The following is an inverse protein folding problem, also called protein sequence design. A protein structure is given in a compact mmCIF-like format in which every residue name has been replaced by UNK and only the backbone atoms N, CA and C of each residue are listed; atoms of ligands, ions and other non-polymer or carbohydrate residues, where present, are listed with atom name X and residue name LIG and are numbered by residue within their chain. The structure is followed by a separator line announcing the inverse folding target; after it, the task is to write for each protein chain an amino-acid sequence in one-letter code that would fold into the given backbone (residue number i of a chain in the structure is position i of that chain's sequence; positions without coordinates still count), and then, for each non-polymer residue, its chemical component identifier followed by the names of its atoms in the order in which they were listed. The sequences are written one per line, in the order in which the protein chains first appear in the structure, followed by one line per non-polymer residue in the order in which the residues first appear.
data_IF_532021146958
#
_entry.id   IF_532021146958
#
_cell.length_a   1.000
_cell.length_b   1.000
_cell.length_c   1.000
_cell.angle_alpha   90.00
_cell.angle_beta   90.00
_cell.angle_gamma   90.00
#
_symmetry.space_group_name_H-M   'P 1'
#
loop_
_entity.id
_entity.type
_entity.pdbx_description
1 polymer ?
#
# COMPACT_ATOMS: atom_id res chain seq x y z
N UNK A 1 3.92 20.86 -6.64
CA UNK A 1 5.13 20.10 -5.77
C UNK A 1 6.57 19.93 -6.54
N UNK A 2 7.06 19.57 -8.22
CA UNK A 2 7.67 19.44 -7.96
C UNK A 2 8.57 21.22 -8.30
N UNK A 3 8.27 22.09 -8.81
CA UNK A 3 8.42 23.39 -8.62
C UNK A 3 8.87 23.65 -7.46
N UNK A 4 8.34 23.22 -6.02
CA UNK A 4 8.75 23.72 -5.30
C UNK A 4 9.67 22.85 -3.91
N UNK A 5 10.41 21.81 -5.09
CA UNK A 5 11.18 20.88 -4.46
C UNK A 5 10.71 19.46 -3.49
N UNK A 6 9.17 19.56 -3.21
CA UNK A 6 8.82 17.89 -2.96
C UNK A 6 8.73 17.23 -4.17
N UNK A 7 9.69 16.01 -3.64
CA UNK A 7 9.39 14.50 -4.31
C UNK A 7 7.81 14.10 -3.84
N UNK A 8 7.68 13.31 -4.74
CA UNK A 8 6.49 12.64 -4.96
C UNK A 8 5.85 12.17 -5.77
N UNK A 9 4.86 10.94 -5.12
CA UNK A 9 4.05 10.35 -6.06
C UNK A 9 2.93 9.51 -5.67
N UNK A 10 2.45 8.38 -6.52
CA UNK A 10 0.76 7.96 -6.27
C UNK A 10 0.74 6.47 -5.70
N UNK A 11 -0.09 6.29 -5.16
CA UNK A 11 -1.05 5.18 -4.88
C UNK A 11 -2.39 5.14 -6.02
N UNK A 12 -2.09 3.74 -6.67
CA UNK A 12 -3.36 3.44 -7.65
C UNK A 12 -3.50 2.32 -7.58
N UNK A 13 -4.64 2.30 -8.40
CA UNK A 13 -5.53 0.50 -8.42
C UNK A 13 -5.10 0.27 -10.04
N UNK A 14 -4.03 1.40 -10.96
CA UNK A 14 -3.68 1.04 -11.88
C UNK A 14 -5.01 1.00 -13.14
N UNK A 15 -6.25 1.25 -13.11
CA UNK A 15 -6.93 1.37 -14.02
C UNK A 15 -6.91 2.35 -15.01
N UNK A 16 -6.46 3.78 -14.46
CA UNK A 16 -6.30 4.63 -15.72
C UNK A 16 -5.28 5.42 -15.94
N UNK A 17 -4.15 4.38 -15.37
CA UNK A 17 -2.90 4.82 -15.67
C UNK A 17 -1.81 3.57 -17.09
N UNK A 18 -1.98 4.41 -17.75
CA UNK A 18 -1.38 4.10 -19.48
C UNK A 18 -0.35 4.62 -19.74
N UNK A 19 0.27 3.94 -20.61
CA UNK A 19 1.80 4.33 -20.85
C UNK A 19 1.74 5.89 -20.78
N UNK A 20 1.04 6.76 -21.62
CA UNK A 20 0.95 8.20 -21.80
C UNK A 20 0.76 9.05 -20.69
N UNK A 21 0.03 8.56 -19.59
CA UNK A 21 -0.15 8.75 -18.12
C UNK A 21 0.67 8.88 -17.58
N UNK A 22 1.61 7.67 -17.41
CA UNK A 22 2.44 7.41 -16.59
C UNK A 22 3.22 8.42 -16.80
N UNK A 23 4.11 8.48 -18.05
CA UNK A 23 5.12 9.05 -18.78
C UNK A 23 4.74 11.02 -18.59
N UNK A 24 3.48 11.15 -18.44
CA UNK A 24 3.00 12.66 -18.04
C UNK A 24 3.32 12.64 -16.57
N UNK A 25 3.12 12.03 -15.99
CA UNK A 25 3.33 11.87 -14.36
C UNK A 25 4.77 12.18 -13.78
N UNK A 26 5.91 11.38 -14.53
CA UNK A 26 7.29 11.24 -14.45
C UNK A 26 7.79 12.81 -15.24
N UNK A 27 7.21 13.23 -16.53
CA UNK A 27 7.65 14.58 -16.71
C UNK A 27 6.92 15.71 -16.06
N UNK A 28 6.46 15.05 -15.07
CA UNK A 28 5.71 16.29 -14.09
C UNK A 28 6.69 16.10 -12.38
N UNK A 29 7.77 15.25 -12.54
CA UNK A 29 8.28 14.73 -11.36
C UNK A 29 8.10 14.07 -10.65
N UNK A 30 7.02 12.97 -10.92
CA UNK A 30 6.69 11.69 -9.92
C UNK A 30 8.34 11.22 -9.97
N UNK A 31 8.31 10.68 -8.81
CA UNK A 31 9.26 9.95 -8.20
C UNK A 31 9.20 8.53 -7.65
N UNK A 32 7.97 8.82 -7.16
CA UNK A 32 7.48 6.99 -7.36
C UNK A 32 5.68 6.45 -7.34
N UNK A 33 5.76 5.51 -7.86
CA UNK A 33 4.47 4.82 -7.54
C UNK A 33 4.02 3.36 -6.99
N UNK A 34 2.60 3.15 -6.52
CA UNK A 34 2.76 1.82 -5.87
C UNK A 34 1.65 1.61 -6.22
N UNK A 35 1.15 0.38 -6.94
CA UNK A 35 0.04 -0.33 -7.54
C UNK A 35 -0.33 -1.12 -6.83
N UNK A 36 -1.76 -1.17 -6.68
CA UNK A 36 -2.88 -1.82 -6.06
C UNK A 36 -2.49 -3.37 -6.86
N UNK A 37 -2.68 -4.71 -6.21
CA UNK A 37 -2.79 -5.89 -7.34
C UNK A 37 -3.04 -7.28 -6.31
N UNK A 38 -4.29 -7.81 -5.79
CA UNK A 38 -4.90 -8.41 -4.80
C UNK A 38 -4.91 -10.05 -4.90
N UNK A 39 -3.75 -9.96 -6.00
CA UNK A 39 -4.29 -11.16 -6.46
C UNK A 39 -4.00 -11.64 -7.87
N UNK A 40 -4.60 -12.79 -8.43
CA UNK A 40 -5.09 -12.68 -9.60
C UNK A 40 -6.24 -12.60 -10.39
N UNK A 41 -6.64 -12.48 -11.38
CA UNK A 41 -7.92 -12.14 -11.97
C UNK A 41 -9.27 -12.43 -11.20
N UNK A 42 -9.68 -12.79 -10.47
CA UNK A 42 -10.70 -13.36 -10.20
C UNK A 42 -11.22 -12.73 -8.74
N UNK A 43 -9.64 -13.04 -7.99
CA UNK A 43 -9.87 -12.10 -6.74
C UNK A 43 -9.57 -10.80 -6.24
N UNK A 44 -8.40 -9.80 -7.63
CA UNK A 44 -8.76 -8.65 -7.42
C UNK A 44 -9.92 -7.89 -8.35
N UNK A 45 -10.42 -8.68 -9.27
CA UNK A 45 -11.45 -8.10 -9.53
C UNK A 45 -12.93 -7.85 -8.65
N UNK A 46 -12.77 -9.37 -7.58
CA UNK A 46 -13.45 -9.43 -6.77
C UNK A 46 -13.65 -8.46 -5.74
N UNK A 47 -12.26 -8.07 -5.36
CA UNK A 47 -11.96 -6.73 -4.50
C UNK A 47 -12.16 -5.66 -5.05
N UNK A 48 -12.06 -5.46 -5.64
CA UNK A 48 -11.90 -3.61 -6.70
C UNK A 48 -13.41 -3.69 -7.37
N UNK A 49 -14.51 -4.80 -7.31
CA UNK A 49 -15.61 -4.70 -8.49
C UNK A 49 -15.53 -4.40 -9.43
N UNK A 50 -14.75 -4.68 -10.01
CA UNK A 50 -14.52 -4.28 -11.31
C UNK A 50 -13.52 -4.97 -12.43
N UNK A 51 -14.31 -5.45 -13.45
CA UNK A 51 -13.69 -6.80 -14.18
C UNK A 51 -12.83 -6.76 -14.82
N UNK A 52 -12.30 -5.31 -14.63
CA UNK A 52 -11.15 -4.67 -15.79
C UNK A 52 -10.16 -4.51 -15.09
N UNK A 53 -9.86 -4.59 -14.07
CA UNK A 53 -9.47 -4.25 -12.84
C UNK A 53 -8.16 -4.99 -12.75
N UNK A 54 -7.62 -5.85 -12.89
CA UNK A 54 -6.68 -7.15 -12.91
C UNK A 54 -5.84 -6.36 -14.03
N UNK A 55 -6.59 -6.43 -15.52
CA UNK A 55 -5.85 -6.31 -16.45
C UNK A 55 -5.16 -5.02 -16.68
N UNK A 56 -5.81 -3.85 -16.75
CA UNK A 56 -5.72 -2.97 -16.28
C UNK A 56 -4.32 -2.48 -15.34
N UNK A 57 -4.12 -3.01 -13.92
CA UNK A 57 -3.44 -3.27 -13.24
C UNK A 57 -1.49 -3.71 -13.51
N UNK A 58 -2.06 -5.12 -14.12
CA UNK A 58 -1.00 -5.65 -15.02
C UNK A 58 -0.46 -4.85 -16.18
N UNK A 59 -1.26 -3.87 -16.76
CA UNK A 59 -0.66 -3.05 -17.87
C UNK A 59 0.38 -1.78 -17.26
N UNK A 60 -0.51 -1.73 -16.40
CA UNK A 60 0.18 -0.04 -15.41
C UNK A 60 1.44 -1.05 -14.93
N UNK A 61 1.99 -1.80 -14.31
CA UNK A 61 2.81 -2.74 -14.00
C UNK A 61 3.68 -3.05 -14.76
N UNK A 62 3.42 -3.35 -15.90
CA UNK A 62 4.37 -3.89 -17.33
C UNK A 62 5.42 -2.80 -17.73
N UNK A 63 3.98 -1.70 -17.54
CA UNK A 63 4.55 -0.28 -18.37
C UNK A 63 5.61 0.38 -16.82
N UNK A 64 5.24 0.25 -15.89
CA UNK A 64 6.19 1.01 -14.59
C UNK A 64 7.69 0.41 -14.39
N UNK A 65 7.75 -1.32 -14.59
CA UNK A 65 8.94 -1.98 -14.61
C UNK A 65 9.95 -1.71 -15.65
N UNK A 66 9.92 -1.11 -16.35
CA UNK A 66 10.64 -0.71 -17.69
C UNK A 66 10.93 0.93 -17.38
N UNK A 67 11.10 1.57 -16.69
CA UNK A 67 10.95 2.73 -15.95
C UNK A 67 12.28 2.87 -15.37
N UNK A 68 12.88 3.24 -15.65
CA UNK A 68 14.38 4.02 -15.32
C UNK A 68 14.22 4.97 -14.24
N UNK A 69 14.81 4.52 -13.04
CA UNK A 69 14.58 5.62 -11.68
C UNK A 69 13.76 5.67 -11.01
N UNK A 70 12.38 5.36 -11.46
CA UNK A 70 10.96 5.25 -10.91
C UNK A 70 11.07 4.11 -10.13
N UNK A 71 10.98 4.42 -8.78
CA UNK A 71 10.83 3.97 -7.42
C UNK A 71 9.31 2.64 -7.32
N UNK A 72 9.20 2.16 -7.44
CA UNK A 72 7.60 1.18 -7.17
C UNK A 72 7.93 0.57 -6.31
N UNK A 73 6.36 0.08 -5.70
CA UNK A 73 6.45 -1.11 -5.43
C UNK A 73 4.95 -1.99 -5.59
N UNK A 74 4.36 -2.94 -5.34
CA UNK A 74 3.13 -3.45 -5.64
C UNK A 74 2.42 -3.86 -3.90
N UNK A 75 1.38 -3.71 -4.01
CA UNK A 75 0.84 -3.60 -3.25
C UNK A 75 -0.70 -4.31 -2.53
N UNK A 76 -0.44 -6.05 -2.41
CA UNK A 76 -1.65 -6.52 -1.95
C UNK A 76 -1.97 -6.68 -0.12
N UNK A 77 -3.63 -6.47 -0.60
CA UNK A 77 -4.32 -6.56 0.69
C UNK A 77 -4.69 -8.26 0.36
N UNK A 78 -3.89 -9.19 1.71
CA UNK A 78 -4.43 -10.72 1.91
C UNK A 78 -4.83 -10.55 2.59
N UNK A 79 -6.53 -11.77 2.67
CA UNK A 79 -7.37 -12.10 2.65
C UNK A 79 -7.78 -13.65 2.01
N UNK A 80 -8.78 -14.06 2.83
CA UNK A 80 -9.26 -15.51 2.63
C UNK A 80 -9.28 -15.70 1.44
N UNK A 81 -10.06 -14.98 0.42
CA UNK A 81 -10.08 -15.31 -0.80
C UNK A 81 -8.34 -15.71 -1.68
N UNK A 82 -7.45 -14.55 -1.51
CA UNK A 82 -6.47 -15.02 -2.22
C UNK A 82 -5.34 -15.81 -1.40
N UNK A 83 -5.30 -16.26 0.01
CA UNK A 83 -4.20 -16.26 0.80
C UNK A 83 -3.54 -17.47 -0.01
N UNK A 84 -4.41 -18.68 -0.19
CA UNK A 84 -3.41 -19.98 -0.85
C UNK A 84 -3.11 -19.52 -2.33
N UNK A 85 -3.04 -18.79 -2.97
CA UNK A 85 -2.82 -18.06 -3.81
C UNK A 85 -1.34 -17.13 -3.86
N UNK A 86 -1.05 -16.98 -3.17
CA UNK A 86 0.05 -15.77 -2.67
C UNK A 86 1.18 -16.59 -3.31
N UNK A 87 1.75 -17.61 -2.87
CA UNK A 87 3.12 -18.14 -3.83
C UNK A 87 2.51 -18.12 -4.93
N UNK A 88 2.05 -18.88 -5.48
CA UNK A 88 1.72 -18.38 -7.55
C UNK A 88 1.95 -17.19 -7.62
N UNK A 89 1.22 -16.11 -6.88
CA UNK A 89 1.39 -15.26 -7.24
C UNK A 89 2.64 -14.42 -7.02
N UNK A 90 3.34 -14.41 -6.12
CA UNK A 90 4.64 -14.29 -6.02
C UNK A 90 5.97 -14.69 -7.27
N UNK A 91 5.34 -15.79 -7.43
CA UNK A 91 6.24 -16.53 -8.80
C UNK A 91 5.84 -15.65 -10.03
N UNK A 92 4.53 -15.31 -10.27
CA UNK A 92 4.03 -14.94 -11.17
C UNK A 92 4.62 -12.93 -11.23
N UNK A 93 4.46 -12.63 -10.32
CA UNK A 93 5.02 -11.31 -9.92
C UNK A 93 6.67 -11.08 -10.37
N UNK A 94 7.23 -12.07 -10.22
CA UNK A 94 8.90 -12.05 -10.36
C UNK A 94 8.72 -12.24 -11.85
N UNK A 95 8.04 -12.94 -12.79
CA UNK A 95 8.12 -13.50 -13.93
C UNK A 95 7.98 -12.20 -14.63
N UNK A 96 6.90 -11.21 -14.58
CA UNK A 96 6.86 -9.92 -14.60
C UNK A 96 7.73 -9.03 -14.57
N UNK A 97 8.39 -9.17 -14.05
CA UNK A 97 9.91 -8.58 -13.41
C UNK A 97 9.23 -7.36 -12.53
N UNK A 98 8.34 -7.44 -11.63
CA UNK A 98 8.40 -6.78 -10.31
C UNK A 98 9.72 -7.37 -9.07
N UNK A 99 10.03 -5.93 -8.71
CA UNK A 99 11.47 -6.20 -7.52
C UNK A 99 10.91 -6.11 -6.65
N UNK A 100 9.76 -5.42 -6.05
CA UNK A 100 9.32 -5.27 -4.90
C UNK A 100 7.98 -5.01 -4.85
N UNK A 101 7.45 -5.41 -3.61
CA UNK A 101 6.14 -6.41 -3.34
C UNK A 101 5.69 -6.20 -1.74
N UNK A 102 4.67 -5.73 -1.60
CA UNK A 102 4.63 -5.41 0.18
C UNK A 102 2.99 -5.73 0.13
N UNK A 103 2.79 -6.64 1.59
CA UNK A 103 1.68 -7.61 1.66
C UNK A 103 1.01 -6.46 2.90
N UNK A 104 -0.37 -5.96 3.19
CA UNK A 104 -1.43 -5.98 4.03
C UNK A 104 -2.54 -6.34 4.29
N UNK A 105 -2.95 -6.85 5.63
CA UNK A 105 -4.24 -7.50 6.12
C UNK A 105 -5.18 -6.48 5.50
N UNK A 106 -6.43 -6.38 5.80
CA UNK A 106 -7.37 -5.57 5.95
C UNK A 106 -8.42 -5.67 7.09
N UNK A 107 -8.15 -4.19 7.51
CA UNK A 107 -8.96 -4.13 9.04
C UNK A 107 -10.43 -4.36 8.79
N UNK A 108 -11.03 -4.41 9.79
CA UNK A 108 -12.31 -5.32 9.78
C UNK A 108 -13.38 -3.00 10.30
N UNK A 109 -13.05 -2.53 9.13
CA UNK A 109 -13.62 -1.30 9.47
C UNK A 109 -14.35 -0.83 8.08
N UNK A 110 -15.28 0.19 7.95
CA UNK A 110 -16.32 0.44 7.39
C UNK A 110 -16.62 -0.65 6.09
N UNK A 111 -16.20 -0.78 4.62
CA UNK A 111 -16.73 -1.34 3.72
C UNK A 111 -16.59 -3.02 4.19
N UNK A 112 -15.26 -3.01 4.82
CA UNK A 112 -14.60 -4.57 5.45
C UNK A 112 -15.02 -4.95 6.29
N UNK A 113 -15.89 -4.77 7.55
CA UNK A 113 -16.55 -4.72 8.98
C UNK A 113 -17.38 -5.71 8.95
N UNK A 114 -18.20 -6.50 7.61
CA UNK A 114 -19.33 -7.36 7.36
C UNK A 114 -18.57 -8.05 6.47
N UNK A 115 -17.70 -8.17 5.94
CA UNK A 115 -17.18 -9.41 4.88
C UNK A 115 -16.43 -9.66 5.64
N UNK A 116 -16.36 -11.59 6.12
CA UNK A 116 -15.62 -12.30 6.86
C UNK A 116 -14.59 -13.05 5.79
N UNK A 117 -14.89 -12.80 4.41
CA UNK A 117 -14.05 -13.21 3.42
C UNK A 117 -12.60 -12.51 3.68
N UNK A 118 -12.76 -10.99 4.20
CA UNK A 118 -11.67 -10.36 4.01
C UNK A 118 -10.78 -10.27 5.06
N UNK A 119 -10.62 -10.95 5.94
CA UNK A 119 -10.39 -10.97 7.35
C UNK A 119 -9.26 -13.02 7.27
N UNK A 120 -8.20 -12.69 7.67
CA UNK A 120 -7.64 -14.20 7.89
C UNK A 120 -7.71 -14.73 8.91
N UNK A 121 -7.86 -15.84 9.06
CA UNK A 121 -7.54 -16.47 10.46
C UNK A 121 -6.34 -16.43 11.01
N UNK A 122 -6.37 -16.97 12.37
CA UNK A 122 -4.54 -16.56 13.00
C UNK A 122 -4.04 -17.45 12.43
N UNK A 123 -4.40 -18.87 12.13
CA UNK A 123 -3.82 -19.52 11.98
C UNK A 123 -3.12 -19.50 9.78
N UNK A 124 -4.13 -18.56 9.30
CA UNK A 124 -3.64 -17.90 8.13
C UNK A 124 -2.76 -16.44 8.23
N UNK A 125 -2.83 -15.70 9.40
CA UNK A 125 -2.42 -14.91 10.02
C UNK A 125 -0.77 -15.51 9.73
N UNK A 126 -0.57 -16.15 10.87
CA UNK A 126 0.90 -17.16 11.42
C UNK A 126 1.78 -17.40 10.17
N UNK A 127 0.78 -18.07 9.06
CA UNK A 127 1.50 -18.67 7.91
C UNK A 127 2.00 -17.54 6.88
N UNK A 128 1.11 -16.76 7.07
CA UNK A 128 1.36 -14.99 5.97
C UNK A 128 2.69 -14.62 6.64
N UNK A 129 3.39 -14.61 7.75
CA UNK A 129 4.30 -14.54 8.27
C UNK A 129 5.51 -15.37 7.73
N UNK A 130 5.30 -16.28 8.04
CA UNK A 130 6.25 -17.48 7.31
C UNK A 130 6.24 -17.42 5.90
N UNK A 131 5.42 -17.18 5.25
CA UNK A 131 5.82 -16.80 3.76
C UNK A 131 6.67 -15.57 3.48
N UNK A 132 5.81 -15.04 4.07
CA UNK A 132 6.77 -13.49 4.16
C UNK A 132 8.15 -13.59 4.37
N UNK A 133 8.51 -14.27 5.60
CA UNK A 133 10.16 -14.26 5.77
C UNK A 133 10.64 -15.34 5.27
N UNK A 134 10.21 -16.61 4.20
CA UNK A 134 10.86 -17.77 3.53
C UNK A 134 10.55 -16.87 2.07
N UNK A 135 10.08 -15.84 1.69
CA UNK A 135 10.38 -15.17 0.07
C UNK A 135 11.11 -14.21 0.28
N UNK A 136 11.75 -13.88 1.68
CA UNK A 136 12.61 -12.90 1.92
C UNK A 136 14.00 -13.28 1.69
N UNK A 137 14.24 -14.50 2.14
CA UNK A 137 15.40 -15.64 2.30
C UNK A 137 16.09 -15.96 1.10
N UNK A 138 14.71 -16.42 0.13
CA UNK A 138 14.93 -16.51 -1.27
C UNK A 138 15.69 -15.52 -2.20
N UNK A 139 15.32 -14.43 -1.84
CA UNK A 139 15.80 -12.60 -2.19
C UNK A 139 15.33 -12.83 -3.93
N UNK A 140 14.18 -13.61 -4.08
CA UNK A 140 13.58 -13.47 -5.79
C UNK A 140 13.02 -12.05 -6.07
N UNK A 141 12.46 -11.50 -5.01
CA UNK A 141 11.35 -10.47 -4.75
C UNK A 141 11.52 -9.96 -3.59
N UNK A 142 11.83 -8.39 -3.03
CA UNK A 142 11.84 -7.46 -2.17
C UNK A 142 10.37 -7.53 -1.25
N UNK A 143 10.20 -8.43 -0.82
CA UNK A 143 9.05 -8.42 -0.16
C UNK A 143 8.97 -8.12 1.39
N UNK A 144 8.27 -7.31 2.41
CA UNK A 144 7.74 -6.89 3.49
C UNK A 144 6.34 -6.80 3.60
N UNK A 145 6.19 -6.67 5.01
CA UNK A 145 4.86 -6.67 5.48
C UNK A 145 4.86 -4.92 5.65
N UNK A 146 3.23 -4.81 5.92
CA UNK A 146 2.88 -3.55 5.94
C UNK A 146 3.02 -2.68 7.34
N UNK A 147 2.29 -1.41 7.39
CA UNK A 147 2.10 -0.98 8.72
C UNK A 147 0.97 -0.83 9.21
N UNK A 148 1.41 -1.70 10.29
CA UNK A 148 0.61 -3.02 10.78
C UNK A 148 0.54 -3.18 11.86
N UNK A 149 0.88 -2.83 13.07
CA UNK A 149 1.46 -2.39 14.66
C UNK A 149 2.64 -3.28 14.68
N UNK A 150 3.47 -3.69 15.71
CA UNK A 150 4.26 -4.71 15.87
C UNK A 150 4.14 -6.13 16.00
N UNK A 151 5.08 -7.12 15.84
CA UNK A 151 4.79 -8.16 14.68
C UNK A 151 5.22 -9.43 16.11
N UNK A 152 6.22 -9.01 17.16
CA UNK A 152 6.91 -9.93 18.09
C UNK A 152 7.83 -10.60 17.46
N UNK A 153 8.08 -11.88 17.38
CA UNK A 153 9.27 -12.92 17.07
C UNK A 153 9.58 -12.31 15.28
N UNK A 154 8.18 -11.96 14.70
CA UNK A 154 8.27 -11.77 13.02
C UNK A 154 9.43 -10.60 12.64
N UNK A 155 9.20 -9.26 13.90
CA UNK A 155 9.11 -7.85 13.75
C UNK A 155 10.34 -7.31 12.32
N UNK A 156 11.56 -8.32 12.61
CA UNK A 156 12.67 -8.30 11.91
C UNK A 156 13.34 -9.25 10.83
N UNK A 157 12.23 -9.69 10.49
CA UNK A 157 12.29 -11.07 9.26
C UNK A 157 10.84 -10.82 8.06
N UNK A 158 10.12 -10.18 8.49
CA UNK A 158 8.95 -9.69 7.54
C UNK A 158 9.09 -8.17 7.37
N UNK A 159 10.24 -7.70 7.79
CA UNK A 159 10.36 -5.99 7.21
C UNK A 159 12.09 -5.73 7.54
N UNK A 160 12.11 -4.43 7.02
CA UNK A 160 13.68 -3.98 7.31
C UNK A 160 14.23 -3.01 8.19
N UNK A 161 12.55 -3.04 9.12
CA UNK A 161 12.82 -1.95 10.34
C UNK A 161 11.93 -2.30 11.22
N UNK A 162 12.35 -2.19 12.38
CA UNK A 162 10.91 -2.36 13.55
C UNK A 162 10.29 -1.62 13.31
N UNK A 163 8.87 -1.84 13.92
CA UNK A 163 7.62 -0.59 13.83
C UNK A 163 8.18 0.16 14.90
N UNK A 164 8.20 1.16 13.75
CA UNK A 164 7.68 2.76 14.50
C UNK A 164 6.71 3.08 13.69
N UNK A 165 5.08 3.81 14.41
CA UNK A 165 4.63 4.74 14.17
C UNK A 165 4.86 5.99 13.92
N UNK A 166 4.96 6.38 12.69
CA UNK A 166 5.10 7.93 12.25
C UNK A 166 3.92 8.53 12.12
N UNK A 167 2.92 8.50 12.78
CA UNK A 167 1.66 9.27 12.66
C UNK A 167 1.53 10.71 13.92
N UNK A 168 1.71 11.57 13.31
CA UNK A 168 2.02 12.99 14.06
C UNK A 168 2.93 13.22 14.21
N UNK A 169 4.15 12.39 14.08
CA UNK A 169 5.77 12.52 14.09
C UNK A 169 6.61 13.01 13.06
N UNK A 170 6.32 12.15 11.80
CA UNK A 170 6.83 12.86 10.90
C UNK A 170 5.85 12.46 9.79
N UNK A 171 4.80 12.25 10.11
CA UNK A 171 3.58 11.91 8.78
C UNK A 171 2.66 12.71 9.36
N UNK A 172 1.82 13.55 8.51
CA UNK A 172 0.42 13.81 8.30
C UNK A 172 -0.46 13.53 7.07
N UNK A 173 -1.72 13.42 7.35
CA UNK A 173 -2.64 13.19 6.33
C UNK A 173 -3.71 14.72 5.77
N UNK A 174 -4.00 15.10 4.12
CA UNK A 174 -5.19 15.88 4.61
C UNK A 174 -5.54 15.03 3.75
N UNK A 175 -7.28 14.66 4.18
CA UNK A 175 -8.40 13.86 3.01
C UNK A 175 -8.88 14.74 2.38
N UNK A 176 -9.75 14.23 1.60
CA UNK A 176 -10.28 14.92 0.28
C UNK A 176 -11.38 15.87 0.52
N UNK A 177 -11.43 15.82 1.88
CA UNK A 177 -12.51 16.77 2.38
C UNK A 177 -12.23 18.10 3.07
N UNK A 178 -10.64 17.81 3.02
CA UNK A 178 -9.51 18.55 3.35
C UNK A 178 -9.17 18.64 5.29
N UNK A 179 -9.74 17.57 5.67
CA UNK A 179 -9.44 16.63 7.27
C UNK A 179 -8.54 17.02 7.54
N UNK A 180 -7.51 17.21 8.81
CA UNK A 180 -6.45 16.76 8.82
C UNK A 180 -6.07 15.94 9.51
N UNK A 181 -5.19 14.53 9.50
CA UNK A 181 -5.26 13.51 10.50
C UNK A 181 -3.68 13.45 10.23
N UNK A 182 -3.86 12.48 11.89
CA UNK A 182 -2.02 11.96 11.68
C UNK A 182 -1.36 11.01 11.03
N UNK A 183 -2.99 9.93 10.03
CA UNK A 183 -2.08 8.90 9.48
C UNK A 183 -3.46 8.65 8.55
N UNK A 184 -3.13 8.56 7.40
CA UNK A 184 -4.39 8.18 6.30
C UNK A 184 -5.22 7.05 6.43
N UNK A 185 -4.36 6.23 7.44
CA UNK A 185 -5.27 4.70 7.90
C UNK A 185 -6.14 4.72 9.15
N UNK A 186 -6.14 5.59 9.85
CA UNK A 186 -7.08 6.26 10.73
C UNK A 186 -8.55 6.84 10.49
N UNK A 187 -9.20 6.28 10.34
CA UNK A 187 -10.70 6.79 10.24
C UNK A 187 -11.43 6.98 11.14
N UNK A 188 -12.82 8.30 11.16
CA UNK A 188 -13.84 8.43 11.92
C UNK A 188 -12.39 9.80 12.99
N UNK A 189 -13.04 9.32 14.42
CA UNK A 189 -12.81 10.56 15.14
C UNK A 189 -11.93 11.22 15.56
N UNK A 190 -10.49 11.08 14.87
CA UNK A 190 -9.27 11.14 15.01
C UNK A 190 -9.20 12.73 14.18
N UNK A 191 -9.88 13.51 13.63
CA UNK A 191 -9.67 14.30 12.40
C UNK A 191 -8.97 15.38 13.82
N UNK A 192 -8.00 16.56 13.57
CA UNK A 192 -7.54 17.45 14.30
C UNK A 192 -7.98 18.89 13.71
N UNK A 193 -8.36 18.64 12.80
CA UNK A 193 -8.63 20.17 12.13
C UNK A 193 -9.14 19.69 10.45
N UNK A 194 -8.98 21.09 9.74
CA UNK A 194 -9.26 20.82 8.52
C UNK A 194 -8.51 21.93 7.66
N UNK A 195 -8.22 22.09 6.45
CA UNK A 195 -7.43 22.92 5.49
C UNK A 195 -7.98 24.29 5.57
N UNK A 196 -9.29 23.84 5.16
CA UNK A 196 -10.31 25.12 4.87
C UNK A 196 -10.40 26.04 5.94
N UNK A 197 -10.36 25.49 7.07
CA UNK A 197 -10.93 26.74 7.67
C UNK A 197 -9.10 26.87 9.19
N UNK A 198 -8.26 25.95 9.11
CA UNK A 198 -7.48 25.74 10.31
C UNK A 198 -5.90 26.26 9.45
N UNK A 199 -4.86 26.65 10.20
CA UNK A 199 -3.44 26.74 10.07
C UNK A 199 -3.09 25.11 10.33
N UNK A 200 -2.09 24.30 8.93
CA UNK A 200 -1.64 23.02 8.94
C UNK A 200 -0.48 23.08 10.01
N UNK A 201 0.34 24.45 10.26
CA UNK A 201 1.13 24.16 10.92
C UNK A 201 0.70 24.58 12.58
N UNK A 202 -0.06 25.28 12.55
CA UNK A 202 -0.76 24.92 14.06
C UNK A 202 -1.31 24.18 14.82
N UNK A 203 -1.69 22.98 14.23
CA UNK A 203 -2.21 21.96 13.79
C UNK A 203 -1.07 20.72 14.12
N UNK A 204 -0.16 20.67 13.26
CA UNK A 204 0.82 19.73 13.50
C UNK A 204 1.98 20.45 14.58
N UNK A 205 2.28 21.30 15.16
CA UNK A 205 2.91 21.50 16.31
C UNK A 205 2.00 21.67 17.82
N UNK A 206 0.73 21.87 17.68
CA UNK A 206 0.18 21.62 18.98
C UNK A 206 -1.12 20.53 19.05
N UNK A 207 -1.47 20.08 18.33
CA UNK A 207 -2.90 19.05 18.12
C UNK A 207 -2.81 17.70 17.87
N UNK A 208 -1.51 17.85 16.92
CA UNK A 208 -1.28 16.51 16.44
C UNK A 208 -0.61 15.31 17.07
N UNK A 209 -1.79 14.61 17.92
CA UNK A 209 -1.43 13.59 19.31
C UNK A 209 -0.55 12.88 19.21
N UNK A 210 0.35 12.99 19.71
CA UNK A 210 2.17 12.59 19.53
C UNK A 210 2.20 11.19 20.85
N UNK A 211 0.63 11.34 21.70
CA UNK A 211 1.18 10.38 22.56
C UNK A 211 0.70 8.59 21.62
#
# INVERSE_FOLDING_TARGET
LNKRGFPWGIVTNGLLLSSRRLHSLINAGMHSVTVSLDGFKEEHNWLRGNDLCFQKAIEAIKNIVREPGLTYDIVTCANKRNFDSLPQFRDYLVSIGVKAWRIFTIFPVGRAANIPELQLSETQFTNLMEFIKETRIEGKIKLSYGCEGFLGKYEMEVRDRAFECSAGISTASILADGSISACPSIRADYHQGNIYRDNFWEIWNNKLDRK
#
